data_IF_274790446480
#
_entry.id   IF_274790446480
#
_cell.length_a   1.000
_cell.length_b   1.000
_cell.length_c   1.000
_cell.angle_alpha   90.00
_cell.angle_beta   90.00
_cell.angle_gamma   90.00
#
_symmetry.space_group_name_H-M   'P 1'
#
loop_
_entity.id
_entity.type
_entity.pdbx_description
1 polymer ?
#
# COMPACT_ATOMS: atom_id res chain seq x y z
N UNK A 1 -16.75 -13.13 21.39
CA UNK A 1 -15.13 -12.01 21.97
C UNK A 1 -14.72 -12.08 20.41
N UNK A 2 -14.72 -12.72 19.73
CA UNK A 2 -13.98 -12.93 18.35
C UNK A 2 -14.49 -11.86 17.16
N UNK A 3 -15.88 -11.61 17.31
CA UNK A 3 -16.55 -10.46 16.47
C UNK A 3 -16.31 -9.40 16.84
N UNK A 4 -16.33 -8.96 17.69
CA UNK A 4 -16.20 -7.70 18.60
C UNK A 4 -15.04 -6.92 18.37
N UNK A 5 -13.82 -8.18 18.60
CA UNK A 5 -12.55 -7.51 17.80
C UNK A 5 -12.43 -7.04 16.29
N UNK A 6 -13.40 -8.50 15.82
CA UNK A 6 -13.36 -8.07 14.15
C UNK A 6 -13.85 -6.52 13.75
N UNK A 7 -14.90 -6.26 14.55
CA UNK A 7 -15.86 -5.17 14.06
C UNK A 7 -14.62 -4.08 14.66
N UNK A 8 -14.21 -3.96 15.87
CA UNK A 8 -13.57 -2.73 15.94
C UNK A 8 -11.77 -2.43 15.02
N UNK A 9 -11.67 -3.70 14.45
CA UNK A 9 -10.57 -3.79 13.74
C UNK A 9 -11.26 -3.75 12.41
N UNK A 10 -12.39 -3.61 11.99
CA UNK A 10 -12.39 -2.77 10.32
C UNK A 10 -13.32 -1.65 10.41
N UNK A 11 -13.05 -1.16 11.68
CA UNK A 11 -13.53 0.70 11.98
C UNK A 11 -12.14 0.99 11.64
N UNK A 12 -10.86 0.59 12.18
CA UNK A 12 -9.81 1.31 12.70
C UNK A 12 -9.04 1.25 10.71
N UNK A 13 -9.15 0.13 10.00
CA UNK A 13 -9.36 -0.54 8.37
C UNK A 13 -10.06 0.92 7.62
N UNK A 14 -11.20 0.61 8.13
CA UNK A 14 -12.00 1.91 7.37
C UNK A 14 -11.54 3.55 7.49
N UNK A 15 -10.72 3.93 8.82
CA UNK A 15 -10.43 5.18 8.64
C UNK A 15 -8.46 5.22 8.34
N UNK A 16 -7.78 3.86 8.00
CA UNK A 16 -6.57 3.79 7.53
C UNK A 16 -6.34 3.48 6.27
N UNK A 17 -7.43 3.49 5.34
CA UNK A 17 -7.94 2.87 4.23
C UNK A 17 -7.94 4.80 3.26
N UNK A 18 -8.34 5.49 4.07
CA UNK A 18 -8.60 6.88 3.84
C UNK A 18 -7.34 7.82 3.64
N UNK A 19 -6.10 7.30 5.18
CA UNK A 19 -5.08 8.00 5.15
C UNK A 19 -3.99 7.72 4.30
N UNK A 20 -4.40 6.29 4.18
CA UNK A 20 -2.96 5.84 2.84
C UNK A 20 -3.77 5.20 1.75
N UNK A 21 -5.30 6.62 1.41
CA UNK A 21 -6.07 5.66 0.45
C UNK A 21 -4.97 5.56 -1.21
N UNK A 22 -3.90 6.05 -1.50
CA UNK A 22 -2.79 6.05 -2.61
C UNK A 22 -1.99 4.48 -2.81
N UNK A 23 -1.41 4.68 -1.49
CA UNK A 23 -1.05 3.12 -0.99
C UNK A 23 -1.18 1.98 -0.91
N UNK A 24 -2.84 1.79 -0.29
CA UNK A 24 -3.75 1.26 -0.30
C UNK A 24 -4.48 0.54 -2.00
N UNK A 25 -4.42 1.81 -2.14
CA UNK A 25 -4.68 1.62 -4.12
C UNK A 25 -3.94 0.92 -4.86
N UNK A 26 -2.81 1.10 -4.94
CA UNK A 26 -1.24 0.34 -5.58
C UNK A 26 -1.31 -0.82 -5.09
N UNK A 27 -1.22 -1.12 -3.71
CA UNK A 27 -1.26 -2.35 -3.50
C UNK A 27 -2.24 -3.37 -4.03
N UNK A 28 -3.64 -2.83 -3.64
CA UNK A 28 -4.56 -3.88 -3.79
C UNK A 28 -4.90 -3.95 -5.26
N UNK A 29 -4.16 -2.87 -6.39
CA UNK A 29 -4.60 -2.89 -7.63
C UNK A 29 -3.38 -4.08 -8.21
N UNK A 30 -2.22 -3.96 -7.31
CA UNK A 30 -1.55 -4.88 -7.96
C UNK A 30 -1.30 -6.07 -7.25
N UNK A 31 -1.73 -6.73 -5.79
CA UNK A 31 -2.84 -7.57 -5.71
C UNK A 31 -3.70 -8.51 -6.50
N UNK A 32 -4.28 -7.76 -7.24
CA UNK A 32 -5.51 -7.77 -8.25
C UNK A 32 -4.66 -8.98 -9.81
N UNK A 33 -3.92 -7.78 -9.70
CA UNK A 33 -2.94 -8.57 -11.01
C UNK A 33 -2.30 -10.01 -11.02
N UNK A 34 -1.62 -10.27 -9.65
CA UNK A 34 -1.04 -11.38 -9.26
C UNK A 34 -2.15 -12.72 -9.31
N UNK A 35 -1.60 -13.51 -9.92
CA UNK A 35 -2.42 -14.80 -9.97
C UNK A 35 -2.20 -15.25 -8.71
N UNK A 36 -3.58 -16.47 -8.04
CA UNK A 36 -3.73 -16.78 -7.01
C UNK A 36 -2.23 -17.93 -6.36
N UNK A 37 -2.00 -18.45 -7.71
CA UNK A 37 -0.63 -19.13 -7.50
C UNK A 37 0.36 -18.62 -6.55
N UNK A 38 0.90 -17.28 -7.21
CA UNK A 38 1.91 -16.38 -7.21
C UNK A 38 1.79 -16.00 -5.92
N UNK A 39 0.81 -15.64 -5.07
CA UNK A 39 0.23 -14.87 -4.07
C UNK A 39 0.63 -15.08 -2.37
N UNK A 40 1.50 -16.27 -2.88
CA UNK A 40 1.94 -16.75 -1.53
C UNK A 40 3.99 -16.88 -1.85
N UNK A 41 4.60 -16.02 -3.03
CA UNK A 41 5.81 -16.18 -3.43
C UNK A 41 5.99 -14.62 -3.24
N UNK A 42 6.79 -14.35 -2.16
CA UNK A 42 7.39 -12.68 -2.26
C UNK A 42 8.18 -12.20 -3.50
N UNK A 43 9.00 -13.24 -4.16
CA UNK A 43 9.65 -12.83 -5.59
C UNK A 43 8.52 -12.43 -6.29
N UNK A 44 7.51 -13.37 -6.48
CA UNK A 44 6.71 -12.98 -7.96
C UNK A 44 5.64 -12.12 -7.49
N UNK A 45 5.18 -11.94 -5.77
CA UNK A 45 4.78 -10.56 -5.39
C UNK A 45 5.46 -9.37 -5.80
N UNK A 46 6.58 -9.37 -5.48
CA UNK A 46 7.42 -8.09 -5.74
C UNK A 46 7.49 -7.80 -7.01
N UNK A 47 7.91 -8.83 -8.20
CA UNK A 47 7.59 -8.53 -9.44
C UNK A 47 6.53 -7.99 -10.56
N UNK A 48 5.59 -8.62 -10.00
CA UNK A 48 4.03 -7.90 -10.32
C UNK A 48 3.71 -6.39 -9.68
N UNK A 49 4.69 -6.05 -8.28
CA UNK A 49 4.17 -4.91 -8.15
C UNK A 49 5.35 -3.98 -9.42
N UNK A 50 6.21 -4.71 -9.26
CA UNK A 50 7.38 -3.85 -10.27
C UNK A 50 6.56 -3.76 -11.39
N UNK A 51 6.30 -4.62 -12.12
CA UNK A 51 5.68 -4.43 -13.29
C UNK A 51 3.77 -2.91 -13.22
N UNK A 52 3.46 -3.36 -12.59
CA UNK A 52 2.27 -2.49 -11.68
C UNK A 52 2.65 -1.03 -11.79
N UNK A 53 3.57 -0.57 -11.08
CA UNK A 53 4.83 0.47 -11.12
C UNK A 53 5.21 1.21 -12.31
N UNK A 54 5.73 0.00 -13.24
CA UNK A 54 6.27 0.45 -14.24
C UNK A 54 5.11 0.98 -15.28
N UNK A 55 4.09 0.76 -14.88
CA UNK A 55 2.67 1.39 -15.71
C UNK A 55 2.22 2.36 -14.88
N UNK A 56 2.80 3.01 -13.85
CA UNK A 56 2.42 4.66 -13.04
C UNK A 56 3.17 5.48 -13.52
N UNK A 57 2.76 6.67 -13.27
CA UNK A 57 3.15 8.01 -13.91
C UNK A 57 2.80 9.21 -13.13
N UNK A 58 2.76 9.04 -11.63
CA UNK A 58 2.02 10.11 -11.04
C UNK A 58 1.95 10.29 -9.83
N UNK A 59 0.96 10.43 -8.64
CA UNK A 59 1.48 10.00 -7.26
C UNK A 59 2.07 8.30 -6.70
N UNK A 60 1.55 7.45 -7.63
CA UNK A 60 1.60 6.22 -7.70
C UNK A 60 2.98 5.87 -8.10
N UNK A 61 3.66 6.51 -8.86
CA UNK A 61 5.22 6.58 -9.25
C UNK A 61 5.96 6.75 -8.28
N UNK A 62 5.92 8.25 -7.74
CA UNK A 62 6.60 8.55 -6.26
C UNK A 62 6.40 7.55 -5.28
N UNK A 63 5.13 7.17 -5.05
CA UNK A 63 5.25 5.78 -4.06
C UNK A 63 5.73 4.43 -4.51
N UNK A 64 5.72 4.33 -6.01
CA UNK A 64 6.69 3.22 -5.91
C UNK A 64 8.04 3.38 -5.78
N UNK A 65 8.57 4.63 -5.82
CA UNK A 65 9.77 5.08 -5.90
C UNK A 65 10.58 5.07 -4.44
N UNK A 66 9.82 5.56 -3.53
CA UNK A 66 9.66 5.19 -1.89
C UNK A 66 9.63 3.70 -1.53
N UNK A 67 8.90 2.84 -1.85
CA UNK A 67 8.85 1.40 -1.33
C UNK A 67 9.76 0.53 -2.16
N UNK A 68 10.58 0.93 -3.22
CA UNK A 68 11.69 0.58 -3.93
C UNK A 68 11.18 -0.37 -4.89
N UNK A 69 10.57 -0.54 -5.67
CA UNK A 69 9.58 -1.08 -6.25
C UNK A 69 9.54 -0.59 -8.28
N UNK A 70 10.85 0.36 -8.11
CA UNK A 70 11.62 0.63 -9.16
C UNK A 70 13.07 0.84 -9.45
N UNK A 71 13.95 0.09 -10.50
CA UNK A 71 15.18 -0.33 -10.42
C UNK A 71 16.12 0.67 -9.94
N UNK A 72 15.63 2.19 -9.88
CA UNK A 72 16.13 2.99 -9.63
C UNK A 72 16.02 3.68 -8.26
N UNK A 73 15.44 2.97 -7.23
CA UNK A 73 15.07 2.97 -5.99
C UNK A 73 16.52 2.15 -4.99
N UNK A 74 16.79 2.44 -4.37
CA UNK A 74 17.75 2.59 -3.17
C UNK A 74 17.75 1.72 -2.05
N UNK A 75 16.29 1.39 -1.99
CA UNK A 75 15.59 0.86 -0.99
C UNK A 75 14.91 -0.71 -1.00
N UNK A 76 15.69 -1.22 0.18
CA UNK A 76 15.33 -2.49 0.45
C UNK A 76 14.20 -3.47 1.15
N UNK A 77 13.16 -1.70 1.06
CA UNK A 77 11.70 -1.60 1.64
C UNK A 77 10.47 -2.79 1.18
N UNK A 78 11.01 -2.95 -0.22
CA UNK A 78 10.20 -4.15 -0.97
C UNK A 78 10.06 -5.32 -0.18
N UNK A 79 10.87 -6.25 0.30
CA UNK A 79 11.00 -6.89 1.17
C UNK A 79 9.49 -6.82 2.49
N UNK A 80 9.96 -5.71 2.86
CA UNK A 80 8.33 -5.37 4.10
C UNK A 80 7.33 -5.39 3.16
N UNK A 81 7.12 -5.07 2.09
CA UNK A 81 5.64 -5.01 1.35
C UNK A 81 5.69 -6.35 1.21
N UNK A 82 6.57 -6.99 0.06
CA UNK A 82 6.52 -8.00 -0.34
C UNK A 82 6.09 -9.20 0.34
N UNK A 83 6.56 -9.80 1.58
CA UNK A 83 6.99 -10.55 2.87
C UNK A 83 5.42 -10.94 3.46
N UNK A 84 4.88 -9.45 4.09
CA UNK A 84 3.04 -9.81 4.66
C UNK A 84 1.93 -9.93 3.57
N UNK A 85 2.33 -9.17 2.32
CA UNK A 85 1.55 -9.90 1.43
C UNK A 85 1.48 -11.72 1.16
N UNK A 86 2.54 -11.88 0.62
CA UNK A 86 2.49 -13.32 0.69
C UNK A 86 2.22 -14.18 1.99
N UNK A 87 1.62 -13.81 3.29
CA UNK A 87 0.78 -14.61 4.07
C UNK A 87 -0.59 -13.61 4.55
N UNK A 88 -0.78 -13.20 3.08
CA UNK A 88 -2.05 -12.31 3.15
C UNK A 88 -2.56 -11.20 3.89
N UNK A 89 -1.28 -10.77 4.50
CA UNK A 89 -1.54 -9.39 5.65
C UNK A 89 -2.49 -8.50 4.49
N UNK A 90 -3.62 -7.77 4.91
CA UNK A 90 -3.98 -6.74 4.35
C UNK A 90 -3.02 -5.31 3.89
N UNK A 91 -3.45 -4.85 2.61
CA UNK A 91 -2.48 -3.77 2.70
C UNK A 91 -2.35 -2.71 3.33
N UNK A 92 -3.58 -2.32 4.18
CA UNK A 92 -3.74 -1.18 5.25
C UNK A 92 -2.51 -1.04 6.25
N UNK A 93 -2.31 -2.58 6.57
CA UNK A 93 -1.19 -2.76 7.37
C UNK A 93 0.00 -2.94 6.89
N UNK A 94 0.16 -2.91 5.77
CA UNK A 94 1.56 -2.79 5.18
C UNK A 94 1.82 -1.25 4.56
N UNK A 95 0.98 -0.52 4.40
CA UNK A 95 1.08 0.88 4.26
C UNK A 95 1.49 1.69 5.57
N UNK A 96 0.92 0.98 6.96
CA UNK A 96 1.24 1.37 7.96
C UNK A 96 2.77 0.97 8.53
N UNK A 97 3.42 -0.09 7.94
CA UNK A 97 4.13 -0.11 8.38
C UNK A 97 5.52 0.58 7.64
N UNK A 98 5.10 0.90 5.85
CA UNK A 98 5.82 1.36 5.49
C UNK A 98 5.64 3.03 6.18
N UNK A 99 4.96 3.83 6.30
CA UNK A 99 4.84 4.98 7.25
C UNK A 99 6.05 5.07 8.29
N UNK A 100 6.39 4.18 9.17
CA UNK A 100 7.31 4.11 9.79
C UNK A 100 8.67 3.89 9.24
N UNK A 101 9.11 3.79 7.97
CA UNK A 101 10.23 3.18 7.17
C UNK A 101 10.44 4.86 6.75
N UNK A 102 9.70 5.43 6.25
CA UNK A 102 9.43 6.78 5.25
C UNK A 102 7.82 7.30 5.19
N UNK A 103 8.25 8.65 5.98
CA UNK A 103 6.95 9.32 6.46
C UNK A 103 6.32 9.76 5.41
N UNK A 104 7.29 9.90 4.22
CA UNK A 104 6.44 11.01 3.05
C UNK A 104 6.01 9.73 2.25
N UNK A 105 6.00 8.44 2.60
CA UNK A 105 4.59 7.23 1.80
C UNK A 105 3.19 8.19 2.32
N UNK A 106 3.36 8.36 3.52
CA UNK A 106 2.23 8.94 4.26
C UNK A 106 0.91 10.36 3.33
N UNK A 107 2.49 11.26 3.21
CA UNK A 107 2.34 12.20 2.88
C UNK A 107 1.62 12.34 0.93
N UNK A 108 1.61 11.39 0.38
CA UNK A 108 0.65 10.75 -1.05
C UNK A 108 -0.23 10.35 -0.69
N UNK A 109 -1.15 11.55 -0.56
CA UNK A 109 -2.61 11.74 -1.41
C UNK A 109 -2.70 12.66 -2.30
N UNK A 110 -3.92 11.52 -3.07
CA UNK A 110 -4.93 12.17 -3.89
C UNK A 110 -5.30 14.00 -3.84
N UNK A 111 -4.31 14.78 -3.37
CA UNK A 111 -5.06 16.02 -3.88
C UNK A 111 -5.67 16.77 -4.97
N UNK A 112 -6.96 16.74 -4.62
CA UNK A 112 -7.68 18.05 -5.29
C UNK A 112 -9.20 18.41 -4.47
N UNK A 113 -9.57 17.38 -4.00
CA UNK A 113 -10.88 17.42 -3.40
C UNK A 113 -10.89 16.95 -2.33
N UNK A 114 -9.70 16.84 -1.19
CA UNK A 114 -9.75 16.44 0.09
C UNK A 114 -9.86 17.66 0.97
N UNK A 115 -9.55 18.76 0.06
CA UNK A 115 -9.71 20.66 0.80
C UNK A 115 -10.87 20.71 1.40
N UNK A 116 -12.21 20.16 0.77
CA UNK A 116 -13.26 20.56 0.90
C UNK A 116 -14.18 19.60 2.18
N UNK A 117 -13.18 18.81 2.53
CA UNK A 117 -14.36 17.72 3.77
C UNK A 117 -13.26 17.75 5.11
N UNK A 118 -12.43 18.56 4.94
CA UNK A 118 -11.22 18.82 6.34
C UNK A 118 -11.34 20.44 6.82
N UNK A 119 -12.03 21.44 5.78
CA UNK A 119 -11.94 23.00 6.34
C UNK A 119 -13.90 22.92 6.17
N UNK A 120 -14.21 22.39 6.94
CA UNK A 120 -15.40 22.90 7.96
C UNK A 120 -15.45 22.59 9.80
N UNK A 121 -14.10 23.18 9.83
CA UNK A 121 -14.70 23.36 11.41
C UNK A 121 -13.88 25.02 11.94
#
# INVERSE_FOLDING_TARGET
>A
MIRVKQFEYCLEVAVKSVLFSVCVKVLSDAMANVPSKDKSSPDKIAEAIREHCGSLKSKEHKLCFYIGALPESATSIMNEVSKPLSWSMPPEKVCEKLRAKDAQICELKYGRYYSFLFNTS
#
